data_IF_988071820374
#
_entry.id   IF_988071820374
#
_cell.length_a   1.000
_cell.length_b   1.000
_cell.length_c   1.000
_cell.angle_alpha   90.00
_cell.angle_beta   90.00
_cell.angle_gamma   90.00
#
_symmetry.space_group_name_H-M   'P 1'
#
loop_
_entity.id
_entity.type
_entity.pdbx_description
1 polymer ?
#
# COMPACT_ATOMS: atom_id res chain seq x y z
N UNK A 1 6.23 -2.55 -3.03
CA UNK A 1 7.20 -2.98 -2.23
C UNK A 1 8.44 -3.43 -2.66
N UNK A 2 8.39 -4.42 -3.57
CA UNK A 2 9.27 -5.18 -4.78
C UNK A 2 9.86 -4.29 -5.23
N UNK A 3 9.25 -3.64 -6.11
CA UNK A 3 10.18 -2.67 -7.15
C UNK A 3 11.15 -1.66 -6.76
N UNK A 4 10.93 -1.19 -5.73
CA UNK A 4 11.67 -0.39 -4.70
C UNK A 4 12.95 -1.15 -3.97
N UNK A 5 12.42 -2.07 -3.40
CA UNK A 5 13.98 -2.79 -3.04
C UNK A 5 14.51 -3.72 -4.29
N UNK A 6 13.89 -4.02 -5.03
CA UNK A 6 15.63 -4.29 -6.61
C UNK A 6 15.69 -3.10 -7.41
N UNK A 7 14.98 -1.87 -7.18
CA UNK A 7 14.99 -1.04 -8.16
C UNK A 7 14.83 -1.06 -9.25
N UNK A 8 13.27 -1.19 -9.54
CA UNK A 8 12.74 -1.48 -10.75
C UNK A 8 11.72 -1.27 -10.68
N UNK A 9 11.29 -0.33 -12.06
CA UNK A 9 9.96 0.24 -11.84
C UNK A 9 8.98 -0.84 -12.64
N UNK A 10 7.63 -0.83 -11.94
CA UNK A 10 6.62 -1.36 -12.00
C UNK A 10 5.53 -0.99 -13.32
N UNK A 11 5.04 -1.53 -14.15
CA UNK A 11 4.25 -0.68 -15.11
C UNK A 11 2.78 -1.32 -14.38
N UNK A 12 1.79 -0.70 -13.74
CA UNK A 12 0.17 -1.25 -13.09
C UNK A 12 -1.01 -1.75 -14.62
N UNK A 13 -0.27 -0.93 -15.23
CA UNK A 13 -1.09 -1.16 -16.34
C UNK A 13 -1.27 -2.58 -16.86
N UNK A 14 0.44 -3.24 -17.43
CA UNK A 14 0.98 -4.27 -17.72
C UNK A 14 0.78 -5.53 -16.48
N UNK A 15 0.57 -5.06 -15.20
CA UNK A 15 0.37 -5.86 -14.25
C UNK A 15 -1.06 -6.26 -14.18
N UNK A 16 -1.68 -5.16 -14.74
CA UNK A 16 -3.60 -5.74 -14.83
C UNK A 16 -4.04 -6.20 -15.67
N UNK A 17 -2.94 -6.15 -16.89
CA UNK A 17 -3.87 -6.69 -17.94
C UNK A 17 -3.28 -8.70 -17.72
N UNK A 18 -1.90 -8.74 -17.03
CA UNK A 18 -1.57 -9.63 -16.77
C UNK A 18 -2.60 -10.85 -15.38
N UNK A 19 -3.30 -9.83 -15.23
CA UNK A 19 -3.77 -10.44 -13.94
C UNK A 19 -5.21 -11.10 -14.88
N UNK A 20 -5.79 -9.98 -15.71
CA UNK A 20 -6.70 -10.09 -16.33
C UNK A 20 -6.85 -11.60 -17.59
N UNK A 21 -5.43 -11.08 -18.24
CA UNK A 21 -5.23 -12.64 -18.89
C UNK A 21 -5.35 -13.92 -18.64
N UNK A 22 -4.16 -14.20 -17.12
CA UNK A 22 -4.26 -15.70 -16.38
C UNK A 22 -5.21 -15.92 -15.73
N UNK A 23 -6.86 -14.74 -15.39
CA UNK A 23 -8.17 -15.56 -14.87
C UNK A 23 -8.61 -15.72 -15.98
N UNK A 24 -8.64 -14.70 -17.26
CA UNK A 24 -9.47 -15.30 -18.73
C UNK A 24 -8.88 -16.70 -19.22
N UNK A 25 -7.58 -17.21 -18.84
CA UNK A 25 -7.27 -18.53 -19.31
C UNK A 25 -7.47 -19.17 -18.24
N UNK A 26 -7.58 -18.99 -17.07
CA UNK A 26 -7.86 -19.94 -16.34
C UNK A 26 -9.29 -20.29 -15.77
N UNK A 27 -10.60 -19.65 -16.40
CA UNK A 27 -11.61 -20.45 -16.42
C UNK A 27 -11.77 -21.27 -17.43
N UNK A 28 -11.04 -21.32 -18.62
CA UNK A 28 -11.16 -22.75 -19.17
C UNK A 28 -10.67 -23.90 -18.67
N UNK A 29 -9.71 -23.79 -17.51
CA UNK A 29 -9.58 -24.97 -17.06
C UNK A 29 -9.90 -25.16 -15.34
N UNK A 30 -11.31 -24.30 -15.14
CA UNK A 30 -11.78 -24.67 -14.40
C UNK A 30 -11.23 -23.88 -12.75
N UNK A 31 -9.87 -22.79 -12.78
CA UNK A 31 -9.44 -22.38 -11.75
C UNK A 31 -10.77 -21.47 -10.72
N UNK A 32 -10.00 -21.08 -9.80
CA UNK A 32 -10.64 -20.28 -8.77
C UNK A 32 -9.77 -18.76 -9.47
N UNK A 33 -10.58 -17.62 -9.11
CA UNK A 33 -9.95 -16.40 -8.90
C UNK A 33 -8.24 -16.37 -8.86
N UNK A 34 -7.36 -16.02 -9.51
CA UNK A 34 -6.16 -15.95 -9.33
C UNK A 34 -6.02 -14.51 -9.09
N UNK A 35 -4.67 -14.55 -7.85
CA UNK A 35 -4.52 -13.15 -7.59
C UNK A 35 -2.63 -13.46 -7.01
N UNK A 36 -2.36 -11.43 -6.98
CA UNK A 36 -0.93 -11.48 -6.92
C UNK A 36 -0.78 -12.14 -5.17
N UNK A 37 0.21 -13.07 -4.95
CA UNK A 37 0.63 -13.60 -3.43
C UNK A 37 1.75 -13.00 -2.57
N UNK A 38 1.78 -11.82 -1.76
CA UNK A 38 2.30 -11.38 -1.04
C UNK A 38 3.66 -12.32 -0.12
N UNK A 39 3.05 -13.22 -0.29
CA UNK A 39 3.91 -14.47 0.54
C UNK A 39 5.00 -15.13 -0.15
N UNK A 40 4.04 -15.78 -0.80
CA UNK A 40 4.75 -16.65 -1.88
C UNK A 40 6.31 -15.64 -2.78
N UNK A 41 5.55 -14.21 -2.87
CA UNK A 41 6.67 -13.02 -3.92
C UNK A 41 7.72 -12.66 -2.89
N UNK A 42 7.68 -12.61 -1.68
CA UNK A 42 8.35 -12.44 -0.48
C UNK A 42 9.35 -13.28 -0.23
N UNK A 43 9.23 -15.00 -0.31
CA UNK A 43 9.48 -15.81 -0.09
C UNK A 43 10.45 -16.22 -1.38
N UNK A 44 10.20 -16.16 -2.53
CA UNK A 44 11.20 -16.29 -4.15
C UNK A 44 12.16 -14.86 -3.85
N UNK A 45 12.06 -13.99 -3.38
CA UNK A 45 12.64 -12.85 -2.98
C UNK A 45 13.64 -13.05 -2.38
N UNK A 46 13.57 -13.64 -1.16
CA UNK A 46 14.39 -14.05 -0.06
C UNK A 46 15.48 -15.19 -0.53
N UNK A 47 14.77 -16.43 -1.68
CA UNK A 47 15.45 -17.16 -2.07
C UNK A 47 16.27 -17.15 -3.06
N UNK A 48 16.27 -15.13 -3.56
CA UNK A 48 17.05 -14.84 -4.77
C UNK A 48 16.81 -15.15 -6.11
N UNK A 49 15.37 -15.73 -6.67
CA UNK A 49 14.67 -15.59 -7.49
C UNK A 49 14.23 -13.97 -8.09
N UNK A 50 14.99 -14.12 -9.14
CA UNK A 50 15.22 -12.92 -10.43
C UNK A 50 14.70 -13.10 -11.48
N UNK A 51 14.07 -14.43 -11.75
CA UNK A 51 13.21 -14.43 -13.27
C UNK A 51 11.91 -15.16 -13.45
N UNK A 52 11.26 -14.97 -14.32
CA UNK A 52 9.53 -15.84 -14.10
C UNK A 52 9.62 -16.79 -14.04
N UNK A 53 10.49 -17.44 -14.90
CA UNK A 53 11.17 -19.22 -15.02
C UNK A 53 10.72 -19.56 -13.70
N UNK A 54 10.86 -19.38 -12.81
CA UNK A 54 10.22 -19.80 -10.92
C UNK A 54 9.04 -20.18 -11.19
N UNK A 55 8.25 -19.25 -11.77
CA UNK A 55 6.58 -19.95 -11.97
C UNK A 55 6.39 -21.09 -12.98
N UNK A 56 7.28 -21.40 -13.35
CA UNK A 56 7.42 -22.79 -14.71
C UNK A 56 8.01 -23.88 -13.80
N UNK A 57 8.87 -23.88 -13.14
CA UNK A 57 9.34 -24.75 -11.91
C UNK A 57 8.08 -25.03 -10.93
N UNK A 58 7.60 -23.55 -10.43
CA UNK A 58 6.22 -23.91 -9.47
C UNK A 58 5.40 -25.13 -9.85
N UNK A 59 5.00 -24.79 -11.34
CA UNK A 59 4.11 -25.62 -11.93
C UNK A 59 4.39 -26.89 -12.18
N UNK A 60 5.44 -26.82 -12.39
CA UNK A 60 6.45 -28.38 -12.52
C UNK A 60 6.53 -29.20 -11.58
N UNK A 61 6.54 -28.66 -10.12
CA UNK A 61 6.35 -29.19 -9.01
C UNK A 61 4.36 -29.33 -8.56
N UNK A 62 3.90 -28.64 -8.65
CA UNK A 62 2.87 -28.86 -8.46
C UNK A 62 2.29 -29.89 -9.26
N UNK A 63 2.27 -30.22 -10.43
CA UNK A 63 1.90 -31.05 -10.70
C UNK A 63 2.66 -32.62 -10.64
N UNK A 64 3.38 -32.78 -10.38
CA UNK A 64 4.37 -33.64 -9.34
C UNK A 64 3.67 -33.75 -8.61
N UNK A 65 3.51 -33.20 -7.83
CA UNK A 65 2.56 -33.45 -6.41
C UNK A 65 1.05 -33.55 -7.04
N UNK A 66 0.41 -33.77 -7.91
CA UNK A 66 -0.86 -34.28 -7.92
C UNK A 66 -1.18 -35.18 -8.63
N UNK A 67 -0.22 -35.66 -9.51
CA UNK A 67 0.20 -37.17 -9.39
C UNK A 67 0.89 -38.22 -9.01
N UNK A 68 1.99 -37.94 -8.09
CA UNK A 68 2.60 -38.42 -7.36
C UNK A 68 1.98 -38.80 -5.99
N UNK A 69 2.13 -37.55 -5.28
CA UNK A 69 1.63 -37.42 -4.00
C UNK A 69 0.32 -36.71 -3.35
N UNK A 70 -0.27 -37.51 -4.47
CA UNK A 70 -2.15 -37.01 -3.65
C UNK A 70 -2.22 -38.20 -2.53
N UNK A 71 -1.79 -39.37 -2.96
CA UNK A 71 -2.07 -40.92 -1.57
C UNK A 71 -1.55 -40.22 -0.35
N UNK A 72 -0.42 -39.37 -0.57
CA UNK A 72 0.39 -39.13 0.81
C UNK A 72 -0.40 -37.68 1.43
N UNK A 73 -1.41 -37.20 1.24
CA UNK A 73 -1.60 -35.46 1.05
C UNK A 73 -2.82 -35.92 2.10
N UNK A 74 -3.53 -37.69 1.80
CA UNK A 74 -4.71 -37.89 2.08
C UNK A 74 -4.51 -37.91 3.44
N UNK A 75 -3.59 -38.83 3.98
CA UNK A 75 -3.02 -38.21 5.96
C UNK A 75 -2.34 -37.16 6.54
N UNK A 76 -2.97 -35.92 5.64
CA UNK A 76 -2.39 -34.63 6.18
C UNK A 76 -3.65 -33.96 6.86
N UNK A 77 -3.50 -33.86 7.98
CA UNK A 77 -4.66 -33.62 9.21
C UNK A 77 -4.79 -32.25 9.34
N UNK A 78 -6.14 -32.15 9.15
CA UNK A 78 -6.30 -30.44 9.03
C UNK A 78 -6.04 -29.70 9.88
N UNK A 79 -5.79 -29.99 11.22
CA UNK A 79 -5.07 -28.92 12.34
C UNK A 79 -3.30 -28.42 11.72
N UNK A 80 -3.21 -29.16 10.82
CA UNK A 80 -1.67 -29.28 10.17
C UNK A 80 -1.68 -28.15 9.38
N UNK A 81 -2.72 -28.15 8.42
CA UNK A 81 -3.10 -27.07 7.52
C UNK A 81 -3.87 -25.80 7.80
N UNK A 82 -4.54 -25.43 9.59
CA UNK A 82 -4.57 -24.41 10.11
C UNK A 82 -3.76 -23.98 10.40
N UNK A 83 -2.35 -24.68 11.03
CA UNK A 83 -1.28 -24.24 11.62
C UNK A 83 -0.92 -23.41 10.54
N UNK A 84 -0.68 -23.81 9.61
CA UNK A 84 0.35 -22.79 8.05
C UNK A 84 -0.45 -21.84 7.74
N UNK A 85 -1.63 -21.92 7.63
CA UNK A 85 -2.85 -21.09 7.67
C UNK A 85 -2.60 -19.52 8.49
N UNK A 86 -2.48 -19.67 10.02
CA UNK A 86 -2.42 -19.31 11.15
C UNK A 86 -0.95 -18.12 10.61
N UNK A 87 0.04 -19.28 10.86
CA UNK A 87 0.94 -18.74 10.46
C UNK A 87 1.72 -17.92 9.13
N UNK A 88 1.26 -18.32 8.32
CA UNK A 88 0.94 -17.12 7.08
C UNK A 88 0.55 -15.90 7.09
N UNK A 89 -0.60 -16.06 7.93
CA UNK A 89 -1.35 -14.46 8.32
C UNK A 89 -0.88 -14.02 9.07
N UNK A 90 -0.34 -14.33 10.20
CA UNK A 90 0.29 -14.06 11.12
C UNK A 90 1.26 -13.00 10.59
N UNK A 91 1.97 -13.05 10.09
CA UNK A 91 2.94 -12.23 9.62
C UNK A 91 2.50 -11.02 8.67
N UNK A 92 1.30 -10.96 8.47
CA UNK A 92 0.37 -10.24 7.78
C UNK A 92 -0.49 -9.26 8.62
N UNK A 93 -0.47 -9.35 9.98
CA UNK A 93 -0.67 -8.69 11.02
C UNK A 93 -0.09 -7.46 11.37
N UNK A 94 -0.54 -6.31 11.22
CA UNK A 94 0.19 -4.83 11.51
C UNK A 94 0.45 -5.13 12.89
N UNK A 95 1.77 -4.35 12.99
CA UNK A 95 2.51 -4.61 14.16
C UNK A 95 2.19 -3.29 15.21
N UNK A 96 2.16 -2.80 16.38
CA UNK A 96 1.68 -2.72 16.95
C UNK A 96 2.02 -1.31 17.45
N UNK A 97 3.33 -1.28 17.09
CA UNK A 97 4.50 -0.18 16.23
C UNK A 97 3.80 0.59 15.05
N UNK A 98 3.68 -0.17 14.20
CA UNK A 98 2.97 0.24 12.82
C UNK A 98 1.77 1.40 13.16
N UNK A 99 0.67 0.42 13.72
CA UNK A 99 -0.60 1.34 14.47
C UNK A 99 -0.56 2.53 14.91
N UNK A 100 0.62 2.32 15.87
CA UNK A 100 1.07 4.00 16.24
C UNK A 100 2.01 4.68 15.72
N UNK A 101 2.58 4.55 14.99
CA UNK A 101 3.17 5.17 13.68
C UNK A 101 1.53 6.01 12.57
N UNK A 102 0.53 4.89 12.69
CA UNK A 102 -0.36 5.66 11.83
C UNK A 102 -1.29 6.92 12.84
N UNK A 103 -1.17 6.85 14.05
CA UNK A 103 -1.72 7.44 14.84
C UNK A 103 -0.86 9.10 14.80
N UNK A 104 0.23 8.58 14.76
CA UNK A 104 1.57 9.59 15.37
C UNK A 104 1.32 10.67 13.57
N UNK A 105 1.05 10.06 12.38
CA UNK A 105 0.84 10.94 11.27
C UNK A 105 -0.49 11.80 11.29
N UNK A 106 -1.71 10.92 11.23
CA UNK A 106 -3.03 10.90 10.78
C UNK A 106 -3.62 10.23 11.45
N UNK A 107 -4.23 10.93 12.83
CA UNK A 107 -5.56 10.37 13.62
C UNK A 107 -7.22 10.12 12.86
N UNK A 108 -6.79 11.28 12.04
CA UNK A 108 -8.08 10.24 11.21
C UNK A 108 -7.71 9.17 10.60
N UNK A 109 -6.80 9.25 9.45
CA UNK A 109 -6.19 8.19 8.92
C UNK A 109 -6.15 6.53 9.47
N UNK A 110 -6.33 6.94 10.80
CA UNK A 110 -5.78 5.81 11.76
C UNK A 110 -7.27 5.32 11.67
N UNK A 111 -8.37 6.55 11.79
CA UNK A 111 -9.97 6.21 12.30
C UNK A 111 -10.58 5.57 11.44
N UNK A 112 -10.32 5.42 10.42
CA UNK A 112 -10.86 4.96 8.70
C UNK A 112 -10.21 3.82 8.85
N UNK A 113 -8.88 3.60 8.95
CA UNK A 113 -7.99 1.93 9.00
C UNK A 113 -8.28 1.49 9.75
N UNK A 114 -8.77 1.82 11.04
CA UNK A 114 -9.23 0.80 12.33
C UNK A 114 -11.04 0.85 12.03
N UNK A 115 -11.42 1.37 11.61
CA UNK A 115 -13.34 1.19 11.04
C UNK A 115 -13.19 0.05 10.02
N UNK A 116 -12.34 -0.05 8.82
CA UNK A 116 -12.00 -0.86 8.19
C UNK A 116 -11.94 -1.92 8.11
N UNK A 117 -10.85 -2.61 9.22
CA UNK A 117 -10.49 -3.40 9.82
C UNK A 117 -11.84 -4.22 10.64
N UNK A 118 -12.29 -3.11 11.59
CA UNK A 118 -13.66 -3.52 12.25
C UNK A 118 -14.72 -4.15 11.53
N UNK A 119 -15.23 -3.60 10.09
CA UNK A 119 -16.40 -3.85 9.39
C UNK A 119 -15.49 -5.42 8.25
N UNK A 120 -14.74 -5.78 8.43
CA UNK A 120 -14.29 -6.58 7.73
C UNK A 120 -14.13 -7.69 8.51
N UNK A 121 -14.07 -7.42 9.62
CA UNK A 121 -14.03 -8.91 10.99
C UNK A 121 -15.12 -9.23 10.89
N UNK A 122 -16.45 -8.02 11.05
CA UNK A 122 -17.90 -8.47 12.08
C UNK A 122 -18.86 -8.35 10.86
N UNK A 123 -18.23 -7.90 9.74
CA UNK A 123 -19.26 -8.36 8.39
C UNK A 123 -18.87 -8.58 6.78
N UNK A 124 -18.12 -8.40 5.97
CA UNK A 124 -17.19 -8.93 4.83
C UNK A 124 -16.83 -7.44 4.38
N UNK A 125 -15.48 -8.36 3.54
CA UNK A 125 -14.64 -7.66 3.19
C UNK A 125 -15.24 -6.72 2.07
N UNK A 126 -15.97 -6.75 1.26
CA UNK A 126 -16.66 -5.94 0.46
C UNK A 126 -16.80 -4.77 1.23
N UNK A 127 -17.82 -4.87 2.28
CA UNK A 127 -18.31 -3.87 3.14
C UNK A 127 -17.04 -3.06 3.45
N UNK A 128 -16.09 -3.25 3.79
CA UNK A 128 -14.62 -2.71 4.70
C UNK A 128 -13.63 -2.57 3.41
N UNK A 129 -13.71 -2.79 2.18
CA UNK A 129 -13.56 -1.88 1.43
C UNK A 129 -14.30 -1.01 0.89
N UNK A 130 -15.78 -0.82 0.74
CA UNK A 130 -16.58 0.43 0.69
C UNK A 130 -16.54 1.14 1.68
N UNK A 131 -16.35 1.27 2.49
CA UNK A 131 -16.43 1.90 3.74
C UNK A 131 -14.97 2.62 4.12
N UNK A 132 -13.62 2.07 3.24
CA UNK A 132 -12.68 2.56 3.55
C UNK A 132 -12.47 3.89 2.67
N UNK A 133 -13.15 3.33 1.16
CA UNK A 133 -12.89 4.30 0.70
C UNK A 133 -13.64 5.52 0.01
N UNK A 134 -14.58 5.16 0.81
CA UNK A 134 -15.90 6.15 0.66
C UNK A 134 -14.88 7.14 1.95
N UNK A 135 -14.57 6.73 3.25
CA UNK A 135 -14.24 7.43 4.09
C UNK A 135 -13.03 8.27 4.00
N UNK A 136 -12.32 7.69 3.02
CA UNK A 136 -10.81 8.15 2.57
C UNK A 136 -10.76 9.09 1.77
N UNK A 137 -12.15 9.35 0.86
CA UNK A 137 -12.33 9.94 -0.31
C UNK A 137 -13.46 11.19 0.42
N UNK A 138 -14.40 11.11 1.01
CA UNK A 138 -14.97 11.80 1.83
C UNK A 138 -13.74 12.93 2.86
N UNK A 139 -12.96 12.74 3.41
CA UNK A 139 -11.28 12.88 4.09
C UNK A 139 -11.06 13.52 2.90
N UNK A 140 -10.54 13.42 1.75
CA UNK A 140 -9.76 14.14 0.59
C UNK A 140 -10.41 15.36 0.08
N UNK A 141 -12.24 15.52 -0.31
CA UNK A 141 -13.12 16.52 -0.54
C UNK A 141 -13.08 17.48 0.85
N UNK A 142 -12.94 16.94 2.00
CA UNK A 142 -12.89 17.62 2.99
C UNK A 142 -11.59 18.94 3.05
N UNK A 143 -10.19 17.76 2.61
CA UNK A 143 -9.07 18.30 2.72
C UNK A 143 -9.02 19.52 1.92
N UNK A 144 -9.41 19.38 0.46
CA UNK A 144 -9.61 19.79 -0.74
C UNK A 144 -10.51 21.16 -0.57
N UNK A 145 -11.48 21.20 0.02
CA UNK A 145 -12.70 22.12 0.06
C UNK A 145 -12.15 22.97 1.67
N UNK A 146 -11.10 22.91 2.34
CA UNK A 146 -10.11 23.95 3.11
C UNK A 146 -9.11 23.79 3.56
N UNK A 147 -8.71 24.68 2.38
CA UNK A 147 -6.89 24.88 1.94
C UNK A 147 -6.17 26.21 3.28
N UNK A 148 -5.53 25.38 3.47
CA UNK A 148 -4.15 25.98 4.50
C UNK A 148 -4.03 27.26 3.69
N UNK A 149 -4.76 28.24 4.07
CA UNK A 149 -3.95 29.73 3.42
C UNK A 149 -3.20 30.39 4.09
N UNK A 150 -2.13 30.45 3.92
CA UNK A 150 -0.62 31.48 4.43
C UNK A 150 -1.06 33.23 3.95
N UNK A 151 -1.01 33.82 5.33
CA UNK A 151 -1.30 35.08 4.67
C UNK A 151 0.35 36.10 4.28
N UNK A 152 0.63 36.18 3.13
CA UNK A 152 1.03 37.10 2.54
C UNK A 152 1.62 38.15 2.80
N UNK A 153 2.71 38.64 3.14
CA UNK A 153 3.18 40.52 3.63
C UNK A 153 3.75 40.51 2.22
N UNK A 154 3.04 41.89 1.88
CA UNK A 154 4.62 42.71 1.08
C UNK A 154 5.58 43.52 1.43
N UNK A 155 6.67 43.42 1.30
CA UNK A 155 8.12 43.74 1.84
C UNK A 155 8.59 44.33 0.33
N UNK A 156 8.87 46.08 0.57
CA UNK A 156 9.68 46.52 -0.63
C UNK A 156 11.52 46.61 -0.44
N UNK A 157 11.93 45.45 -1.28
CA UNK A 157 13.35 45.71 -1.37
C UNK A 157 14.17 46.85 -1.73
N UNK A 158 15.06 48.10 -1.14
CA UNK A 158 15.60 49.07 -2.01
C UNK A 158 16.97 48.75 -1.89
N UNK A 159 17.95 48.60 -3.03
CA UNK A 159 18.98 47.57 -2.87
C UNK A 159 20.00 49.36 -3.30
N UNK A 160 19.41 50.29 -4.02
CA UNK A 160 19.93 51.40 -4.32
C UNK A 160 18.70 52.24 -4.70
N UNK A 161 18.99 53.64 -4.62
CA UNK A 161 18.07 54.72 -4.82
C UNK A 161 16.89 55.23 -6.01
N UNK A 162 17.60 53.88 -7.03
CA UNK A 162 16.78 53.63 -8.07
C UNK A 162 15.92 52.54 -8.62
N UNK A 163 16.36 51.86 -7.88
CA UNK A 163 15.98 49.95 -7.71
C UNK A 163 15.43 49.46 -6.69
N UNK A 164 13.68 49.20 -6.67
CA UNK A 164 12.79 49.08 -5.82
C UNK A 164 12.23 47.43 -6.36
N UNK A 165 12.59 46.12 -5.58
CA UNK A 165 12.27 44.97 -6.08
C UNK A 165 11.21 44.62 -4.58
N UNK A 166 9.50 44.40 -5.05
CA UNK A 166 8.85 44.18 -4.44
C UNK A 166 8.75 42.23 -4.43
N UNK A 167 8.78 41.75 -3.09
CA UNK A 167 8.69 40.28 -2.35
C UNK A 167 7.23 40.27 -1.43
N UNK A 168 7.26 39.32 -2.02
CA UNK A 168 6.23 38.61 -1.22
C UNK A 168 6.23 37.71 0.16
N UNK A 169 6.42 37.65 1.08
CA UNK A 169 7.10 36.81 2.62
C UNK A 169 5.70 36.02 3.22
N UNK A 170 5.91 35.20 3.82
CA UNK A 170 4.70 34.80 4.92
C UNK A 170 4.74 35.14 6.14
N UNK A 171 3.51 35.82 6.47
CA UNK A 171 3.76 36.69 7.86
C UNK A 171 2.87 35.55 8.77
N UNK A 172 4.02 35.03 9.73
CA UNK A 172 3.29 34.43 10.90
C UNK A 172 3.07 35.17 12.39
N UNK A 173 2.66 34.86 13.12
CA UNK A 173 1.95 35.16 14.29
C UNK A 173 2.80 36.26 14.77
N UNK A 174 4.27 35.56 15.21
CA UNK A 174 5.50 36.06 15.41
C UNK A 174 6.41 37.01 15.13
N UNK A 175 5.65 37.88 13.83
CA UNK A 175 6.47 38.97 13.02
C UNK A 175 7.43 38.08 11.64
N UNK A 176 7.73 39.03 11.33
CA UNK A 176 8.80 38.84 10.03
C UNK A 176 10.14 38.18 10.51
N UNK A 177 10.32 37.04 11.21
CA UNK A 177 11.53 36.19 11.79
C UNK A 177 12.03 35.27 10.82
N UNK A 178 11.80 36.15 9.45
CA UNK A 178 13.52 35.98 8.38
C UNK A 178 14.62 35.87 8.80
N UNK A 179 15.20 34.66 9.07
CA UNK A 179 16.80 34.44 9.86
C UNK A 179 18.01 35.63 8.67
N UNK A 180 17.64 35.66 7.52
CA UNK A 180 18.26 36.45 6.19
C UNK A 180 17.87 37.90 5.77
N UNK A 181 16.53 38.26 6.93
CA UNK A 181 16.31 39.53 6.85
C UNK A 181 16.35 40.23 8.01
N UNK A 182 17.83 41.05 8.63
CA UNK A 182 17.70 42.17 9.73
C UNK A 182 17.40 43.28 9.17
N UNK A 183 15.86 43.30 10.00
CA UNK A 183 15.40 44.39 9.94
C UNK A 183 16.40 45.56 11.17
#
# INVERSE_FOLDING_TARGET
AFGRVNGYKINPNQELIAIGVTNTLGTIFHAYPATGSFSRSALKLKSGVRTPLAGIFTAMVVIVALYGLTPAFYWIPSAGLSAVIIHAVADLVASPSQAFSYWRVSPLEFLIWLAAVLVTVFSSIENGIYISISASFALLLVRVAHPRGYFLGKVTLTRNSTESREVFVPLRKDGVTNQYVKV
#
